data_IF_723005068501
#
_entry.id   IF_723005068501
#
_cell.length_a   1.000
_cell.length_b   1.000
_cell.length_c   1.000
_cell.angle_alpha   90.00
_cell.angle_beta   90.00
_cell.angle_gamma   90.00
#
_symmetry.space_group_name_H-M   'P 1'
#
loop_
_entity.id
_entity.type
_entity.pdbx_description
1 polymer ?
#
# COMPACT_ATOMS: atom_id res chain seq x y z
N UNK A 1 6.05 -5.97 21.67
CA UNK A 1 7.82 -5.87 20.63
C UNK A 1 7.66 -5.41 20.05
N UNK A 2 9.27 -4.89 19.41
CA UNK A 2 9.41 -4.11 18.60
C UNK A 2 9.88 -4.99 17.08
N UNK A 3 8.60 -5.72 16.43
CA UNK A 3 8.96 -6.37 15.01
C UNK A 3 10.12 -5.94 14.82
N UNK A 4 11.56 -6.87 14.16
CA UNK A 4 12.58 -6.60 13.47
C UNK A 4 11.73 -6.00 12.58
N UNK A 5 12.94 -4.45 11.54
CA UNK A 5 12.81 -3.82 10.61
C UNK A 5 13.39 -4.82 9.33
N UNK A 6 12.85 -5.74 8.79
CA UNK A 6 13.32 -6.12 7.39
C UNK A 6 14.48 -5.62 6.71
N UNK A 7 15.84 -5.91 6.22
CA UNK A 7 16.95 -5.47 5.61
C UNK A 7 16.36 -4.50 4.54
N UNK A 8 15.12 -4.68 3.69
CA UNK A 8 15.56 -3.91 2.73
C UNK A 8 14.85 -2.73 3.26
N UNK A 9 14.36 -2.59 3.86
CA UNK A 9 13.57 -1.21 4.28
C UNK A 9 14.47 -0.30 5.35
N UNK A 10 13.77 0.76 5.46
CA UNK A 10 14.76 1.82 6.43
C UNK A 10 13.86 2.79 7.19
N UNK A 11 13.80 2.47 8.78
CA UNK A 11 13.36 3.15 9.14
C UNK A 11 13.42 4.53 9.71
N UNK A 12 12.62 5.01 8.52
CA UNK A 12 12.60 6.84 8.99
C UNK A 12 12.16 7.46 10.05
N UNK A 13 10.66 7.45 10.32
CA UNK A 13 10.32 8.05 11.52
C UNK A 13 8.94 7.23 12.12
N UNK A 14 8.94 7.50 13.27
CA UNK A 14 7.50 6.72 13.96
C UNK A 14 7.38 7.82 15.21
N UNK A 15 6.05 7.28 14.96
CA UNK A 15 4.96 8.77 15.42
C UNK A 15 3.75 8.09 16.35
N UNK A 16 3.40 8.40 17.45
CA UNK A 16 2.70 7.82 18.04
C UNK A 16 1.37 8.94 17.61
N UNK A 17 -0.12 8.29 17.59
CA UNK A 17 -0.99 9.31 17.32
C UNK A 17 -1.87 9.18 18.18
N UNK A 18 -2.37 9.94 19.62
CA UNK A 18 -3.32 9.31 21.02
C UNK A 18 -4.68 9.55 20.20
N UNK A 19 -4.83 10.55 19.61
CA UNK A 19 -6.22 10.43 19.00
C UNK A 19 -6.55 9.12 18.48
N UNK A 20 -6.46 8.65 17.75
CA UNK A 20 -6.45 7.28 17.03
C UNK A 20 -5.80 6.09 17.24
N UNK A 21 -5.33 5.96 18.83
CA UNK A 21 -4.74 5.04 19.62
C UNK A 21 -4.02 4.00 18.92
N UNK A 22 -2.80 4.77 17.97
CA UNK A 22 -1.61 4.12 17.12
C UNK A 22 -0.33 4.96 16.56
N UNK A 23 0.28 3.69 16.11
CA UNK A 23 1.57 4.03 16.57
C UNK A 23 1.60 3.88 14.84
N UNK A 24 2.39 5.36 14.63
CA UNK A 24 2.84 5.21 12.69
C UNK A 24 4.25 5.29 12.00
N UNK A 25 4.57 4.10 11.69
CA UNK A 25 5.66 3.76 11.47
C UNK A 25 5.97 4.25 9.87
N UNK A 26 6.99 5.15 9.81
CA UNK A 26 7.38 5.25 8.34
C UNK A 26 8.73 4.38 7.51
N UNK A 27 8.32 4.41 6.66
CA UNK A 27 9.73 3.38 6.05
C UNK A 27 10.08 3.88 4.60
N UNK A 28 11.97 3.59 4.47
CA UNK A 28 11.85 3.60 2.66
C UNK A 28 12.02 2.38 2.51
N UNK A 29 11.89 1.77 0.88
CA UNK A 29 12.50 0.85 0.67
C UNK A 29 14.00 1.05 0.00
N UNK A 30 15.03 0.28 0.20
CA UNK A 30 16.25 1.49 -0.18
C UNK A 30 16.29 0.62 -1.67
N UNK A 31 15.69 0.04 -2.64
CA UNK A 31 16.21 -0.27 -3.73
C UNK A 31 15.19 0.44 -4.49
N UNK A 32 13.72 0.75 -4.32
CA UNK A 32 13.19 1.74 -5.15
C UNK A 32 12.79 3.31 -4.71
N UNK A 33 13.48 3.42 -3.56
CA UNK A 33 12.36 4.24 -2.37
C UNK A 33 11.17 4.45 -2.46
N UNK A 34 10.50 3.19 -3.00
CA UNK A 34 8.95 3.41 -2.23
C UNK A 34 8.87 3.82 -0.55
N UNK A 35 7.81 4.66 -0.53
CA UNK A 35 7.47 4.90 1.23
C UNK A 35 6.24 3.73 1.48
N UNK A 36 6.54 3.24 2.93
CA UNK A 36 5.75 2.23 3.35
C UNK A 36 5.02 3.19 4.63
N UNK A 37 4.38 3.20 4.93
CA UNK A 37 3.45 3.48 6.43
C UNK A 37 2.89 2.72 7.11
N UNK A 38 3.41 1.86 8.15
CA UNK A 38 2.84 1.04 9.00
C UNK A 38 1.73 1.60 10.07
N UNK A 39 0.55 1.30 9.97
CA UNK A 39 -0.45 1.70 11.31
C UNK A 39 -0.45 0.37 12.20
N UNK A 40 0.51 0.70 13.43
CA UNK A 40 0.10 -0.03 14.31
C UNK A 40 -1.14 0.35 15.07
N UNK A 41 -2.15 -1.04 15.68
CA UNK A 41 -3.19 -0.64 16.46
C UNK A 41 -3.62 -1.83 17.08
N UNK A 42 -3.85 -2.09 18.12
CA UNK A 42 -4.41 -3.00 18.88
C UNK A 42 -6.19 -3.81 18.35
N UNK A 43 -6.01 -3.70 17.07
CA UNK A 43 -7.07 -4.13 16.47
C UNK A 43 -6.76 -5.22 15.06
N UNK A 44 -7.56 -6.51 15.16
CA UNK A 44 -7.76 -7.63 14.68
C UNK A 44 -7.77 -7.38 12.91
N UNK A 45 -8.90 -6.55 12.70
CA UNK A 45 -9.08 -6.18 11.22
C UNK A 45 -7.35 -5.14 10.50
N UNK A 46 -7.07 -6.07 9.53
CA UNK A 46 -5.85 -5.29 8.96
C UNK A 46 -6.15 -5.19 7.82
N UNK A 47 -5.43 -4.15 7.37
CA UNK A 47 -5.96 -3.56 5.83
C UNK A 47 -4.49 -3.31 5.39
N UNK A 48 -4.47 -3.72 3.73
CA UNK A 48 -3.05 -3.11 2.84
C UNK A 48 -3.76 -2.19 1.99
N UNK A 49 -3.04 -1.38 1.84
CA UNK A 49 -3.11 -0.24 0.70
C UNK A 49 -1.98 -0.14 -0.11
N UNK A 50 -2.14 0.18 -1.54
CA UNK A 50 -0.83 0.46 -2.32
C UNK A 50 -1.37 1.90 -3.22
N UNK A 51 -0.70 3.10 -2.89
CA UNK A 51 -1.02 3.63 -3.74
C UNK A 51 -0.51 4.26 -5.25
N UNK A 52 -1.20 5.19 -6.04
CA UNK A 52 0.02 5.32 -7.08
C UNK A 52 -0.88 6.96 -7.46
N UNK A 53 0.20 7.33 -7.43
CA UNK A 53 0.03 9.31 -8.15
C UNK A 53 -0.43 9.01 -9.33
N UNK A 54 -1.78 8.84 -9.60
CA UNK A 54 -2.17 9.49 -11.21
C UNK A 54 -3.03 10.92 -11.04
N UNK A 55 -2.31 11.94 -11.54
CA UNK A 55 -2.95 13.24 -11.66
C UNK A 55 -3.17 13.20 -13.63
N UNK A 56 -4.45 13.05 -13.49
CA UNK A 56 -5.47 13.37 -14.81
C UNK A 56 -5.06 14.97 -15.82
N UNK A 57 -4.62 14.27 -17.03
CA UNK A 57 -4.31 16.29 -17.92
C UNK A 57 -5.54 15.85 -18.99
N UNK A 58 -5.97 15.28 -18.80
CA UNK A 58 -8.21 15.18 -19.53
C UNK A 58 -8.91 14.53 -18.81
N UNK A 59 -10.39 14.56 -19.62
CA UNK A 59 -11.04 14.13 -19.13
C UNK A 59 -11.60 12.72 -19.86
N UNK A 60 -10.56 11.67 -20.30
CA UNK A 60 -10.82 10.45 -20.97
C UNK A 60 -11.10 9.22 -19.33
N UNK A 61 -10.78 9.58 -18.37
CA UNK A 61 -11.38 8.75 -17.26
C UNK A 61 -10.07 7.75 -17.42
N UNK A 62 -8.87 7.58 -17.63
CA UNK A 62 -7.88 6.80 -18.12
C UNK A 62 -7.92 6.01 -16.63
N UNK A 63 -7.35 6.99 -15.56
CA UNK A 63 -6.62 6.48 -14.23
C UNK A 63 -8.00 5.64 -13.79
N UNK A 64 -8.97 5.91 -14.38
CA UNK A 64 -9.91 5.13 -13.68
C UNK A 64 -10.39 3.67 -14.54
N UNK A 65 -10.44 3.72 -15.42
CA UNK A 65 -10.21 3.10 -16.65
C UNK A 65 -9.18 1.99 -15.89
N UNK A 66 -8.05 2.64 -16.18
CA UNK A 66 -6.63 1.75 -15.56
C UNK A 66 -7.04 0.71 -14.04
N UNK A 67 -7.75 1.39 -13.41
CA UNK A 67 -8.02 1.01 -11.49
C UNK A 67 -8.87 -0.38 -11.98
N UNK A 68 -9.78 -0.35 -12.82
CA UNK A 68 -10.39 -1.78 -13.26
C UNK A 68 -9.88 -2.24 -13.98
N UNK A 69 -8.91 -2.04 -14.82
CA UNK A 69 -8.23 -3.03 -16.00
C UNK A 69 -6.97 -4.07 -15.22
N UNK A 70 -6.39 -3.00 -14.21
CA UNK A 70 -5.64 -3.83 -13.70
C UNK A 70 -5.99 -4.93 -12.55
N UNK A 71 -7.43 -5.27 -12.42
CA UNK A 71 -7.91 -5.73 -11.50
C UNK A 71 -8.00 -6.95 -12.07
N UNK A 72 -8.30 -7.63 -13.36
CA UNK A 72 -8.46 -8.16 -14.74
C UNK A 72 -7.49 -9.55 -15.00
N UNK A 73 -6.52 -9.12 -14.34
CA UNK A 73 -5.62 -10.48 -14.68
C UNK A 73 -4.16 -9.91 -14.23
N UNK A 74 -3.07 -10.72 -14.27
CA UNK A 74 -1.78 -10.47 -14.10
C UNK A 74 -0.86 -11.07 -14.85
N UNK A 75 0.63 -11.02 -15.02
CA UNK A 75 1.45 -11.79 -15.52
C UNK A 75 2.11 -13.06 -14.42
N UNK A 76 1.27 -13.21 -12.94
CA UNK A 76 2.10 -14.57 -12.02
C UNK A 76 0.52 -15.01 -11.62
N UNK A 77 -0.72 -14.19 -12.23
CA UNK A 77 -2.03 -14.72 -12.13
C UNK A 77 -2.55 -14.54 -13.51
N UNK A 78 -2.55 -15.44 -14.57
CA UNK A 78 -2.69 -15.24 -15.79
C UNK A 78 -4.50 -15.69 -16.17
N UNK A 79 -5.08 -15.48 -14.78
CA UNK A 79 -6.76 -16.12 -15.31
C UNK A 79 -7.65 -14.78 -15.17
N UNK A 80 -8.67 -14.75 -15.85
CA UNK A 80 -10.05 -13.84 -16.01
C UNK A 80 -10.11 -13.23 -14.31
N UNK A 81 -10.66 -12.35 -14.06
CA UNK A 81 -11.34 -11.23 -13.16
C UNK A 81 -10.60 -11.88 -12.03
N UNK A 82 -9.29 -11.94 -11.11
CA UNK A 82 -9.11 -12.96 -10.28
C UNK A 82 -9.51 -12.12 -8.73
N UNK A 83 -9.60 -10.65 -9.04
CA UNK A 83 -9.91 -9.91 -7.65
C UNK A 83 -11.30 -10.56 -7.43
N UNK A 84 -12.35 -10.99 -8.48
CA UNK A 84 -13.52 -11.13 -8.23
C UNK A 84 -13.95 -12.52 -7.36
N UNK A 85 -12.78 -13.44 -7.73
CA UNK A 85 -12.57 -14.70 -7.68
C UNK A 85 -11.78 -15.10 -5.73
N UNK A 86 -11.28 -13.72 -5.10
CA UNK A 86 -11.03 -13.40 -3.53
C UNK A 86 -11.80 -13.86 -2.36
#
# INVERSE_FOLDING_TARGET
MAKAVHAAFELVQTHPIDTLNLVAYEFTHRQTATRHFHLAAENDENVFMVALRTVPVDSTGVAHILEHTVLCGSERYPVRDPFFMM
#
